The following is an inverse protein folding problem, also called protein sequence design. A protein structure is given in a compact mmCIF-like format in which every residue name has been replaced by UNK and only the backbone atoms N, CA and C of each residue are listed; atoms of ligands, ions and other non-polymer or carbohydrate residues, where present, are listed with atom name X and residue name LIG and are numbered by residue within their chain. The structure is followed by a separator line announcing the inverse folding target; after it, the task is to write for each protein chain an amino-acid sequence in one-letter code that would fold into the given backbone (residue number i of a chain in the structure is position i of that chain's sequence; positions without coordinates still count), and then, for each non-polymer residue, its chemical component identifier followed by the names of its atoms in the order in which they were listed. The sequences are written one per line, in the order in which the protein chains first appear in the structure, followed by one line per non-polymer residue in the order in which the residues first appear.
data_IF_439310696695
#
_entry.id   IF_439310696695
#
_cell.length_a   1.000
_cell.length_b   1.000
_cell.length_c   1.000
_cell.angle_alpha   90.00
_cell.angle_beta   90.00
_cell.angle_gamma   90.00
#
_symmetry.space_group_name_H-M   'P 1'
#
loop_
_entity.id
_entity.type
_entity.pdbx_description
1 polymer ?
#
# COMPACT_ATOMS: atom_id res chain seq x y z
N UNK A 1 -9.31 -13.22 12.10
CA UNK A 1 -8.47 -13.79 11.40
C UNK A 1 -7.86 -13.66 10.03
N UNK A 2 -7.50 -14.41 9.46
CA UNK A 2 -6.98 -13.46 7.97
C UNK A 2 -8.07 -14.10 7.10
N UNK A 3 -8.70 -15.25 6.92
CA UNK A 3 -9.15 -15.83 6.46
C UNK A 3 -10.52 -15.03 6.15
N UNK A 4 -10.71 -14.26 6.94
CA UNK A 4 -11.91 -12.80 7.15
C UNK A 4 -11.77 -11.46 6.17
N UNK A 5 -10.22 -11.40 6.11
CA UNK A 5 -9.87 -10.19 5.04
C UNK A 5 -9.91 -10.57 3.83
N UNK A 6 -10.01 -9.55 3.25
CA UNK A 6 -9.93 -9.23 1.76
C UNK A 6 -9.99 -8.15 1.26
N UNK A 7 -9.23 -8.24 0.48
CA UNK A 7 -8.72 -6.68 -0.63
C UNK A 7 -10.26 -6.52 -1.01
N UNK A 8 -10.23 -4.78 -0.90
CA UNK A 8 -11.43 -4.06 -1.09
C UNK A 8 -10.39 -2.49 -1.23
N UNK A 9 -11.50 -1.95 -2.39
CA UNK A 9 -11.06 -0.34 -2.83
C UNK A 9 -11.49 0.59 -1.64
N UNK A 10 -10.02 1.17 -1.18
CA UNK A 10 -10.19 2.33 -0.51
C UNK A 10 -11.45 3.39 -0.69
N UNK A 11 -12.21 4.05 0.03
CA UNK A 11 -12.91 5.20 -0.04
C UNK A 11 -12.62 6.25 0.75
N UNK A 12 -13.25 7.34 0.43
CA UNK A 12 -12.89 9.07 1.17
C UNK A 12 -13.28 8.43 2.43
N UNK A 13 -14.36 7.98 2.84
CA UNK A 13 -14.91 7.77 4.75
C UNK A 13 -13.87 7.05 5.41
N UNK A 14 -12.69 5.98 4.46
CA UNK A 14 -11.53 5.25 4.91
C UNK A 14 -10.82 6.35 5.17
N UNK A 15 -10.87 7.14 5.09
CA UNK A 15 -9.29 8.44 5.09
C UNK A 15 -8.63 8.00 6.17
N UNK A 16 -9.40 8.51 7.69
CA UNK A 16 -9.09 8.52 8.78
C UNK A 16 -8.34 7.10 8.71
N UNK A 17 -9.08 6.13 8.87
CA UNK A 17 -8.46 4.81 9.04
C UNK A 17 -7.23 4.64 8.44
N UNK A 18 -7.34 4.96 7.01
CA UNK A 18 -5.70 4.76 6.25
C UNK A 18 -4.82 5.40 6.86
N UNK A 19 -5.08 6.95 7.11
CA UNK A 19 -3.92 8.03 7.64
C UNK A 19 -3.31 7.23 9.14
N UNK A 20 -4.18 5.98 9.81
CA UNK A 20 -3.85 6.10 10.73
C UNK A 20 -2.68 5.10 10.80
N UNK A 21 -3.17 4.28 9.67
CA UNK A 21 -2.02 3.05 9.23
C UNK A 21 -0.57 3.55 8.82
N UNK A 22 -0.66 4.29 8.03
CA UNK A 22 0.31 5.68 7.32
C UNK A 22 1.37 6.47 8.31
N UNK A 23 0.43 6.62 9.22
CA UNK A 23 1.33 7.35 10.79
C UNK A 23 1.67 5.86 11.28
N UNK A 24 1.26 5.16 11.48
CA UNK A 24 1.47 4.02 12.04
C UNK A 24 3.38 3.26 11.58
N UNK A 25 3.40 3.67 10.28
CA UNK A 25 4.76 2.97 9.68
C UNK A 25 5.62 3.97 8.61
N UNK A 26 5.36 5.52 9.06
CA UNK A 26 5.42 6.74 8.52
C UNK A 26 7.13 6.43 8.58
N UNK A 27 7.85 6.03 9.57
CA UNK A 27 9.23 5.70 9.93
C UNK A 27 9.91 4.62 8.84
N UNK A 28 9.22 4.11 8.04
CA UNK A 28 9.58 3.34 7.35
C UNK A 28 9.45 3.88 5.41
N UNK A 29 8.76 5.05 5.77
CA UNK A 29 8.77 5.79 4.61
C UNK A 29 9.90 6.64 3.94
N UNK A 30 10.30 7.03 3.62
CA UNK A 30 11.22 7.94 2.93
C UNK A 30 10.25 9.38 2.88
N UNK A 31 10.03 10.39 2.93
CA UNK A 31 9.24 11.91 2.85
C UNK A 31 8.12 11.69 3.65
N UNK A 32 8.30 10.90 4.62
CA UNK A 32 6.59 11.03 5.54
C UNK A 32 7.52 10.98 6.71
N UNK A 33 8.43 12.16 7.02
CA UNK A 33 8.98 12.09 8.96
C UNK A 33 8.37 13.65 9.53
N UNK A 34 7.81 14.12 8.71
CA UNK A 34 6.73 15.34 9.06
C UNK A 34 5.37 15.56 8.69
N UNK A 35 4.78 16.17 9.89
CA UNK A 35 3.49 16.06 10.07
C UNK A 35 2.97 16.66 8.22
N UNK A 36 3.22 17.81 8.25
CA UNK A 36 3.33 18.27 6.93
C UNK A 36 3.26 17.63 5.58
N UNK A 37 4.15 16.49 5.83
CA UNK A 37 4.65 15.56 4.45
C UNK A 37 3.16 14.36 4.54
N UNK A 38 2.92 13.94 5.71
CA UNK A 38 1.69 12.88 5.99
C UNK A 38 0.40 13.85 5.49
N UNK A 39 0.37 14.99 5.58
CA UNK A 39 -1.21 15.63 5.44
C UNK A 39 -0.63 15.89 3.95
N UNK A 40 0.36 16.10 2.97
CA UNK A 40 0.04 16.25 1.25
C UNK A 40 0.36 14.64 0.87
N UNK A 41 0.55 13.72 1.86
CA UNK A 41 0.20 12.35 1.37
C UNK A 41 -1.34 12.00 1.29
N UNK A 42 -1.74 12.30 2.61
CA UNK A 42 -3.30 12.70 2.49
C UNK A 42 -4.30 12.63 1.20
N UNK A 43 -4.19 14.09 0.78
CA UNK A 43 -4.54 14.39 -0.32
C UNK A 43 -3.94 13.48 -1.59
N UNK A 44 -3.25 13.50 -1.77
CA UNK A 44 -2.57 12.02 -2.45
C UNK A 44 -3.27 10.78 -2.37
N UNK A 45 -3.56 10.65 -1.22
CA UNK A 45 -4.48 9.08 -1.16
C UNK A 45 -6.07 9.53 -1.61
N UNK A 46 -6.25 10.80 -0.79
CA UNK A 46 -7.83 10.65 -1.77
C UNK A 46 -8.24 11.11 -3.00
N UNK A 47 -7.10 11.60 -3.97
CA UNK A 47 -6.98 11.69 -5.17
C UNK A 47 -7.11 9.59 -5.85
N UNK A 48 -5.96 8.87 -5.28
CA UNK A 48 -6.58 7.73 -5.55
C UNK A 48 -7.32 7.30 -5.24
N UNK A 49 -7.88 7.14 -4.25
CA UNK A 49 -9.72 6.25 -3.68
C UNK A 49 -10.64 7.16 -5.11
N UNK A 50 -10.77 8.74 -5.10
CA UNK A 50 -11.61 8.76 -6.01
C UNK A 50 -11.37 8.14 -7.32
N UNK A 51 -10.31 8.13 -8.42
CA UNK A 51 -9.82 7.09 -9.03
C UNK A 51 -9.76 6.36 -8.88
N UNK A 52 -10.10 5.25 -8.16
CA UNK A 52 -10.55 3.82 -7.98
C UNK A 52 -8.81 3.03 -7.97
N UNK A 53 -8.41 3.51 -7.53
CA UNK A 53 -6.25 3.15 -7.70
C UNK A 53 -5.92 2.88 -5.73
N UNK A 54 -6.91 2.49 -5.00
CA UNK A 54 -6.72 2.66 -3.46
C UNK A 54 -7.03 1.44 -3.27
N UNK A 55 -6.02 0.48 -2.59
CA UNK A 55 -6.60 -0.94 -2.37
C UNK A 55 -6.35 -0.70 -0.76
N UNK A 56 -7.30 -1.91 -0.38
CA UNK A 56 -6.82 -1.71 1.43
C UNK A 56 -7.56 -3.06 1.76
N UNK A 57 -6.61 -3.77 2.98
CA UNK A 57 -7.41 -5.24 3.83
C UNK A 57 -7.54 -4.29 5.58
N UNK A 58 -9.19 -4.98 5.56
CA UNK A 58 -9.86 -4.55 6.80
C UNK A 58 -9.44 -5.91 7.72
N UNK A 59 -9.54 -5.35 9.22
CA UNK A 59 -9.68 -6.23 10.04
C UNK A 59 -10.90 -5.42 10.79
N UNK A 60 -12.27 -5.77 10.71
CA UNK A 60 -13.43 -5.53 10.84
C UNK A 60 -13.64 -4.04 10.35
N UNK A 61 -13.45 -3.17 11.51
CA UNK A 61 -13.55 -2.03 10.74
C UNK A 61 -11.95 -0.83 10.32
N UNK A 62 -11.07 -1.57 10.60
CA UNK A 62 -9.70 -1.21 11.10
C UNK A 62 -8.43 -1.51 9.86
N UNK A 63 -8.30 -0.64 9.21
CA UNK A 63 -7.26 -0.55 7.73
C UNK A 63 -6.39 -1.74 8.57
N UNK A 64 -5.61 -2.75 7.94
CA UNK A 64 -4.80 -3.01 8.30
C UNK A 64 -3.37 -3.78 7.25
N UNK A 65 -3.69 -2.94 6.07
CA UNK A 65 -2.80 -2.88 4.89
C UNK A 65 -3.46 -2.31 3.68
N UNK A 66 -2.33 -1.42 2.62
CA UNK A 66 -3.20 -0.74 1.92
C UNK A 66 -1.87 -0.89 0.44
N UNK A 67 -2.39 -0.38 -0.12
CA UNK A 67 -1.60 -0.40 -2.00
C UNK A 67 -2.40 0.80 -2.77
N UNK A 68 -1.75 1.65 -3.32
CA UNK A 68 -1.60 2.73 -4.17
C UNK A 68 -1.40 2.25 -5.13
N UNK A 69 -1.77 2.27 -6.63
CA UNK A 69 -1.31 2.04 -7.59
C UNK A 69 -1.66 2.73 -8.97
N UNK A 70 -0.79 3.10 -9.96
CA UNK A 70 -1.11 4.09 -11.41
C UNK A 70 -1.31 2.98 -12.39
N UNK A 71 -2.10 2.86 -12.89
CA UNK A 71 -2.21 2.41 -14.32
C UNK A 71 -1.91 3.35 -15.59
N UNK A 72 -1.37 4.05 -15.80
CA UNK A 72 -1.28 5.24 -16.17
C UNK A 72 0.29 4.72 -16.57
N UNK A 73 1.01 4.64 -15.73
CA UNK A 73 2.98 4.45 -15.28
C UNK A 73 3.06 3.19 -14.93
N UNK A 74 1.87 2.22 -15.30
CA UNK A 74 1.64 0.62 -14.78
C UNK A 74 2.76 0.46 -13.60
N UNK A 75 2.53 1.14 -12.42
CA UNK A 75 3.18 1.28 -10.98
C UNK A 75 2.42 1.15 -9.62
N UNK A 76 3.30 0.20 -8.81
CA UNK A 76 2.39 0.36 -7.43
C UNK A 76 3.38 1.30 -6.90
N UNK A 77 3.00 2.24 -6.01
CA UNK A 77 2.87 3.88 -5.78
C UNK A 77 3.57 3.67 -4.22
N UNK A 78 2.71 3.08 -3.49
CA UNK A 78 3.04 2.95 -2.00
C UNK A 78 2.26 1.41 -1.67
N UNK A 79 2.92 0.91 -0.56
CA UNK A 79 2.12 -0.55 -0.28
C UNK A 79 2.44 -0.67 1.46
N UNK A 80 1.77 -0.45 2.04
CA UNK A 80 2.09 -0.75 3.81
C UNK A 80 1.26 -1.76 4.52
N UNK A 81 1.52 -2.19 5.36
CA UNK A 81 0.83 -3.35 6.54
C UNK A 81 1.22 -2.91 7.62
N UNK A 82 0.45 -3.31 8.57
CA UNK A 82 0.35 -2.98 10.10
C UNK A 82 1.22 -3.96 10.68
N UNK A 83 1.71 -3.64 11.40
CA UNK A 83 3.19 -4.33 11.49
C UNK A 83 2.58 -5.87 12.63
N UNK A 84 1.47 -5.81 13.08
CA UNK A 84 1.28 -6.62 13.94
C UNK A 84 0.79 -7.26 13.26
N UNK A 85 0.25 -7.22 11.62
CA UNK A 85 -0.61 -7.85 11.19
C UNK A 85 0.70 -9.00 9.81
N UNK A 86 2.26 -8.36 9.73
CA UNK A 86 3.17 -9.21 9.22
C UNK A 86 2.98 -10.64 8.98
N UNK A 87 4.01 -10.82 8.03
CA UNK A 87 3.58 -12.39 7.63
C UNK A 87 1.93 -13.25 7.86
N UNK A 88 1.28 -12.62 7.95
CA UNK A 88 0.26 -13.15 7.32
C UNK A 88 -0.48 -12.73 5.79
N UNK A 89 0.07 -12.80 5.02
CA UNK A 89 0.04 -12.84 3.65
C UNK A 89 -0.72 -11.66 3.11
N UNK A 90 -0.81 -10.33 4.36
CA UNK A 90 -1.62 -9.38 3.42
C UNK A 90 -0.85 -8.73 2.35
N UNK A 91 -0.16 -8.26 2.34
CA UNK A 91 0.80 -7.57 1.22
C UNK A 91 0.97 -8.87 0.10
N UNK A 92 0.90 -9.90 -0.17
CA UNK A 92 0.74 -10.73 -1.06
C UNK A 92 -0.91 -10.36 -1.42
N UNK A 93 -1.61 -10.37 -0.99
CA UNK A 93 -3.00 -10.44 -1.05
C UNK A 93 -3.31 -8.95 -2.24
N UNK A 94 -2.66 -7.88 -1.37
CA UNK A 94 -2.39 -6.39 -2.32
C UNK A 94 -2.25 -6.37 -3.42
N UNK A 95 -1.00 -6.76 -3.40
CA UNK A 95 0.15 -7.26 -5.11
C UNK A 95 -1.07 -7.90 -5.82
N UNK A 96 -1.49 -8.96 -5.04
CA UNK A 96 -2.25 -9.86 -6.27
C UNK A 96 -3.19 -9.19 -7.16
N UNK A 97 -3.85 -8.50 -6.38
CA UNK A 97 -5.13 -7.61 -6.99
C UNK A 97 -4.44 -6.67 -7.50
N UNK A 98 -3.43 -5.82 -6.83
CA UNK A 98 -2.81 -4.80 -8.19
C UNK A 98 -2.66 -5.39 -9.15
N UNK A 99 -1.86 -6.03 -9.54
CA UNK A 99 -1.25 -7.14 -10.38
C UNK A 99 -2.28 -7.39 -11.60
N UNK A 100 -3.87 -7.66 -11.10
CA UNK A 100 -4.27 -7.89 -11.98
C UNK A 100 -5.16 -7.00 -12.24
N UNK A 101 -4.87 -5.57 -12.55
CA UNK A 101 -5.03 -4.34 -12.32
C UNK A 101 -4.23 -3.85 -13.41
N UNK A 102 -3.13 -4.13 -12.91
CA UNK A 102 -2.00 -3.46 -13.93
C UNK A 102 -1.78 -4.18 -15.09
N UNK A 103 -0.86 -3.95 -16.35
CA UNK A 103 -0.74 -4.72 -17.70
C UNK A 103 0.46 -5.93 -17.18
N UNK A 104 0.44 -6.82 -17.11
CA UNK A 104 1.61 -7.89 -16.86
C UNK A 104 2.58 -7.86 -18.06
N UNK A 105 2.21 -7.20 -19.65
CA UNK A 105 3.09 -7.62 -20.47
C UNK A 105 4.39 -6.70 -20.65
N UNK A 106 4.10 -5.49 -19.81
CA UNK A 106 4.90 -4.78 -19.41
C UNK A 106 5.41 -4.15 -18.21
N UNK A 107 6.42 -3.79 -17.93
CA UNK A 107 7.51 -3.66 -17.07
C UNK A 107 6.80 -2.94 -16.11
N UNK A 108 6.89 -3.70 -14.44
CA UNK A 108 6.01 -2.95 -13.50
C UNK A 108 7.17 -2.16 -12.81
N UNK A 109 6.24 -1.18 -12.19
CA UNK A 109 7.61 -0.06 -12.05
C UNK A 109 7.02 -0.06 -10.19
N UNK A 110 7.80 -0.55 -9.39
CA UNK A 110 7.53 -0.32 -7.82
C UNK A 110 7.99 0.76 -7.21
N UNK A 111 7.75 1.89 -6.87
CA UNK A 111 7.87 3.44 -6.06
C UNK A 111 8.12 2.96 -4.51
N UNK A 112 8.63 2.49 -4.28
CA UNK A 112 8.53 2.13 -2.49
C UNK A 112 9.48 2.39 -1.33
N UNK A 113 10.58 1.11 -1.58
CA UNK A 113 11.89 1.69 -0.43
C UNK A 113 13.14 1.70 -1.16
N UNK A 114 13.99 2.84 -0.96
CA UNK A 114 14.83 2.36 -1.62
C UNK A 114 16.20 1.11 -1.48
N UNK A 115 16.84 1.34 -3.08
CA UNK A 115 17.64 -0.57 -3.01
C UNK A 115 18.42 -0.20 -2.07
N UNK A 116 18.83 0.57 -1.10
CA UNK A 116 20.16 0.27 0.16
C UNK A 116 19.22 0.83 1.12
N UNK A 117 17.80 0.52 1.45
CA UNK A 117 17.06 0.94 2.47
C UNK A 117 17.08 -0.39 3.74
N UNK A 118 17.46 -0.85 4.60
CA UNK A 118 17.45 -2.16 5.16
C UNK A 118 15.96 -2.07 5.42
N UNK A 119 14.96 -1.54 5.65
CA UNK A 119 13.48 -1.22 6.03
C UNK A 119 12.68 -2.07 4.72
N UNK A 120 13.61 -1.58 3.61
CA UNK A 120 12.66 -2.05 2.14
C UNK A 120 13.24 -3.51 1.68
N UNK A 121 13.64 -4.25 2.52
CA UNK A 121 14.19 -5.73 2.13
C UNK A 121 13.06 -6.65 2.17
N UNK A 122 12.14 -6.59 2.99
CA UNK A 122 10.97 -7.06 3.06
C UNK A 122 10.40 -7.26 1.92
N UNK A 123 9.86 -5.80 1.94
CA UNK A 123 8.87 -5.92 1.04
C UNK A 123 9.34 -5.98 -0.84
N UNK A 124 11.34 -5.69 -1.11
CA UNK A 124 11.01 -6.00 -2.43
C UNK A 124 11.86 -7.56 -2.41
N UNK A 125 11.46 -8.11 -1.47
CA UNK A 125 11.88 -9.54 -1.28
C UNK A 125 10.56 -10.21 -2.07
N UNK A 126 9.55 -9.61 -1.29
CA UNK A 126 8.07 -9.96 -1.83
C UNK A 126 7.49 -9.51 -2.98
N UNK A 127 8.19 -8.94 -4.03
CA UNK A 127 8.38 -7.99 -4.96
C UNK A 127 9.26 -9.00 -6.36
N UNK A 128 10.42 -9.89 -6.04
CA UNK A 128 10.85 -10.75 -6.41
C UNK A 128 10.05 -12.16 -6.51
N UNK A 129 8.98 -12.45 -5.17
CA UNK A 129 8.02 -13.36 -6.07
C UNK A 129 7.20 -13.09 -6.65
N UNK A 130 6.46 -11.72 -7.37
CA UNK A 130 6.04 -11.97 -7.89
C UNK A 130 6.34 -11.54 -9.78
N UNK A 131 7.53 -10.76 -9.10
CA UNK A 131 8.32 -10.45 -10.47
C UNK A 131 9.03 -11.34 -11.43
#
# INVERSE_FOLDING_TARGET
MIENMKVEFGITSDIDSWMRLVKKVSWNFPGLETEQSIDEHKIIVLKFMNDKRALCVKNEQDIVGVLLYSRKHNMICCLAVDPAYRKKGIASMLLSEALDKLDRDKDIIVSTFRENDVKGIAPRNLYKKFG
#
